data_IF_219737409389
#
_entry.id   IF_219737409389
#
_cell.length_a   1.000
_cell.length_b   1.000
_cell.length_c   1.000
_cell.angle_alpha   90.00
_cell.angle_beta   90.00
_cell.angle_gamma   90.00
#
_symmetry.space_group_name_H-M   'P 1'
#
loop_
_entity.id
_entity.type
_entity.pdbx_description
1 polymer ?
#
# COMPACT_ATOMS: atom_id res chain seq x y z
N UNK A 1 14.13 -6.76 -8.10
CA UNK A 1 12.27 -7.25 -8.02
C UNK A 1 12.46 -8.66 -6.57
N UNK A 2 12.45 -8.00 -5.60
CA UNK A 2 11.81 -9.47 -4.58
C UNK A 2 10.30 -8.91 -4.37
N UNK A 3 9.48 -10.49 -4.23
CA UNK A 3 8.44 -10.77 -4.71
C UNK A 3 7.55 -11.35 -3.29
N UNK A 4 6.99 -11.11 -2.60
CA UNK A 4 6.07 -12.24 -1.28
C UNK A 4 4.97 -12.53 -1.56
N UNK A 5 4.29 -13.83 -1.24
CA UNK A 5 3.19 -14.13 -1.73
C UNK A 5 2.05 -13.88 -0.68
N UNK A 6 0.91 -13.04 -0.74
CA UNK A 6 0.14 -13.46 0.36
C UNK A 6 -0.74 -14.85 0.29
N UNK A 7 -0.21 -15.53 1.55
CA UNK A 7 -0.58 -17.16 1.34
C UNK A 7 -2.28 -17.13 1.68
N UNK A 8 -3.12 -17.09 0.88
CA UNK A 8 -4.48 -16.58 0.87
C UNK A 8 -5.04 -17.52 -0.27
N UNK A 9 -6.03 -18.49 -0.24
CA UNK A 9 -6.98 -18.87 -0.95
C UNK A 9 -7.96 -18.40 -1.78
N UNK A 10 -7.80 -16.87 -1.71
CA UNK A 10 -9.33 -16.49 -2.44
C UNK A 10 -9.18 -14.41 -1.56
N UNK A 11 -9.34 -13.82 -2.98
CA UNK A 11 -9.54 -12.24 -2.34
C UNK A 11 -10.45 -12.52 -0.93
N UNK A 12 -11.64 -12.92 -0.73
CA UNK A 12 -12.57 -13.08 0.40
C UNK A 12 -11.60 -13.40 1.78
N UNK A 13 -10.93 -14.66 1.58
CA UNK A 13 -9.84 -14.96 2.41
C UNK A 13 -8.80 -13.35 3.23
N UNK A 14 -8.33 -12.53 1.94
CA UNK A 14 -7.32 -11.33 1.87
C UNK A 14 -8.42 -10.80 3.00
N UNK A 15 -9.82 -10.30 2.83
CA UNK A 15 -10.39 -9.03 2.96
C UNK A 15 -10.58 -9.62 4.73
N UNK A 16 -10.25 -10.88 5.08
CA UNK A 16 -10.70 -11.06 6.43
C UNK A 16 -9.20 -11.06 7.46
N UNK A 17 -7.69 -10.73 6.84
CA UNK A 17 -6.93 -10.02 7.60
C UNK A 17 -6.82 -8.74 8.52
N UNK A 18 -6.15 -9.25 9.54
CA UNK A 18 -6.49 -8.26 10.46
C UNK A 18 -4.90 -7.53 9.74
N UNK A 19 -4.66 -6.07 10.21
CA UNK A 19 -3.49 -5.27 10.14
C UNK A 19 -2.32 -5.98 10.84
N UNK A 20 -2.11 -7.33 11.43
CA UNK A 20 -0.98 -7.61 11.62
C UNK A 20 -0.23 -8.67 11.02
N UNK A 21 -1.06 -9.31 10.05
CA UNK A 21 -0.55 -10.22 8.95
C UNK A 21 -0.32 -9.00 7.99
N UNK A 22 -1.00 -7.79 7.74
CA UNK A 22 -0.64 -7.24 6.55
C UNK A 22 0.98 -6.51 6.84
N UNK A 23 1.10 -5.91 8.02
CA UNK A 23 2.42 -5.69 8.49
C UNK A 23 3.45 -6.91 8.04
N UNK A 24 3.23 -8.13 8.77
CA UNK A 24 4.05 -9.10 8.65
C UNK A 24 4.21 -9.39 7.05
N UNK A 25 3.33 -9.52 6.20
CA UNK A 25 3.67 -9.25 4.77
C UNK A 25 4.34 -7.85 4.12
N UNK A 26 4.34 -6.87 4.45
CA UNK A 26 5.09 -5.46 4.45
C UNK A 26 6.78 -5.66 4.33
N UNK A 27 6.37 -6.27 5.47
CA UNK A 27 8.40 -6.36 6.27
C UNK A 27 8.90 -7.80 5.38
N UNK A 28 8.09 -8.80 4.85
CA UNK A 28 8.70 -10.02 4.36
C UNK A 28 8.90 -9.09 2.97
N UNK A 29 8.19 -8.17 2.67
CA UNK A 29 8.58 -7.85 1.02
C UNK A 29 9.56 -6.26 1.20
N UNK A 30 10.37 -5.99 2.23
CA UNK A 30 10.45 -4.71 2.57
C UNK A 30 12.30 -4.95 2.15
N UNK A 31 12.85 -5.46 0.97
CA UNK A 31 14.06 -5.95 0.89
C UNK A 31 14.88 -4.17 0.80
N UNK A 32 16.07 -3.99 1.49
CA UNK A 32 16.80 -3.42 1.35
C UNK A 32 17.09 -2.53 0.56
N UNK A 33 17.58 -3.32 -0.85
CA UNK A 33 17.81 -1.95 -2.56
C UNK A 33 16.24 -1.81 -2.92
N UNK A 34 15.28 -1.87 -2.06
CA UNK A 34 14.32 -1.57 -3.02
C UNK A 34 13.64 -0.01 -2.57
N UNK A 35 13.32 0.61 -4.00
CA UNK A 35 12.68 2.03 -3.64
C UNK A 35 10.89 2.29 -2.91
N UNK A 36 10.18 1.51 -3.29
CA UNK A 36 9.53 0.98 -2.80
C UNK A 36 8.63 -0.06 -2.62
N UNK A 37 7.82 -0.37 -1.63
CA UNK A 37 6.73 -1.86 -1.52
C UNK A 37 5.40 -1.48 -2.38
N UNK A 38 5.34 -2.39 -2.94
CA UNK A 38 3.87 -2.07 -3.78
C UNK A 38 2.97 -3.19 -3.24
N UNK A 39 1.80 -3.45 -3.24
CA UNK A 39 0.55 -4.57 -2.52
C UNK A 39 -0.40 -4.20 -3.69
N UNK A 40 -0.43 -5.09 -4.83
CA UNK A 40 -1.36 -4.42 -5.52
C UNK A 40 -2.14 -5.28 -5.37
N UNK A 41 -3.03 -5.53 -4.42
CA UNK A 41 -4.50 -6.06 -4.24
C UNK A 41 -5.27 -4.82 -3.17
N UNK A 42 -6.13 -5.11 -3.71
CA UNK A 42 -7.97 -4.39 -3.08
C UNK A 42 -8.70 -5.01 -2.18
N UNK A 43 -8.50 -5.97 -2.06
CA UNK A 43 -9.10 -6.84 -0.54
C UNK A 43 -8.07 -6.77 0.50
N UNK A 44 -7.12 -6.18 0.69
CA UNK A 44 -6.58 -5.73 1.70
C UNK A 44 -6.99 -4.38 2.46
N UNK A 45 -7.52 -4.44 3.29
CA UNK A 45 -7.50 -2.94 4.11
C UNK A 45 -6.42 -2.39 4.48
N UNK A 46 -5.76 -1.70 3.46
CA UNK A 46 -4.67 -0.95 4.03
C UNK A 46 -4.66 0.56 4.00
N UNK A 47 -5.70 1.33 3.45
CA UNK A 47 -6.40 2.60 4.06
C UNK A 47 -5.57 3.22 5.13
N UNK A 48 -6.25 2.85 6.41
CA UNK A 48 -5.69 2.71 7.88
C UNK A 48 -4.58 2.55 8.39
N UNK A 49 -3.97 1.55 7.49
CA UNK A 49 -2.52 1.35 8.14
C UNK A 49 -1.63 1.86 7.18
N UNK A 50 -1.90 2.92 6.45
CA UNK A 50 -0.34 3.55 5.29
C UNK A 50 0.74 3.87 5.57
N UNK A 51 0.26 4.60 7.00
CA UNK A 51 1.34 5.41 8.03
C UNK A 51 1.78 4.57 8.40
N UNK A 52 1.84 3.96 9.00
CA UNK A 52 2.44 2.34 9.73
C UNK A 52 3.13 1.60 9.22
N UNK A 53 2.33 1.41 7.91
CA UNK A 53 3.16 0.13 6.72
C UNK A 53 4.75 1.05 6.09
N UNK A 54 4.23 2.51 5.69
CA UNK A 54 5.56 3.28 5.40
C UNK A 54 6.29 3.32 6.52
N UNK A 55 5.93 3.20 7.67
CA UNK A 55 7.25 3.83 9.08
C UNK A 55 8.05 2.64 8.85
N UNK A 56 7.16 1.09 8.98
CA UNK A 56 7.78 -0.09 9.23
C UNK A 56 8.64 -0.24 7.77
N UNK A 57 8.30 -0.35 6.81
CA UNK A 57 8.92 -0.58 5.79
C UNK A 57 9.93 0.75 5.17
N UNK A 58 10.45 1.92 6.01
CA UNK A 58 11.41 2.91 5.64
C UNK A 58 11.19 2.90 4.57
N UNK A 59 10.19 3.31 3.90
CA UNK A 59 10.12 3.14 2.26
C UNK A 59 8.55 3.38 1.72
N UNK A 60 7.91 4.12 0.59
CA UNK A 60 6.98 4.09 0.19
C UNK A 60 6.30 3.09 -0.09
N UNK A 61 5.09 2.94 0.69
CA UNK A 61 3.91 1.92 0.33
C UNK A 61 2.74 2.12 -0.64
N UNK A 62 3.04 1.33 -1.55
CA UNK A 62 2.05 1.42 -3.08
C UNK A 62 0.96 0.55 -2.69
N UNK A 63 -0.45 1.09 -2.72
CA UNK A 63 -1.38 -0.20 -2.52
C UNK A 63 -2.19 0.25 -3.98
N UNK A 64 -3.05 -1.02 -4.23
CA UNK A 64 -3.99 -1.05 -5.43
C UNK A 64 -4.98 0.40 -5.52
N UNK A 65 -5.92 0.33 -4.24
CA UNK A 65 -6.93 1.50 -4.00
C UNK A 65 -5.86 2.63 -4.25
N UNK A 66 -5.02 3.09 -3.71
CA UNK A 66 -3.93 4.34 -3.48
C UNK A 66 -3.56 4.95 -4.74
N UNK A 67 -3.19 3.73 -5.47
CA UNK A 67 -2.43 4.34 -7.01
C UNK A 67 -4.04 4.40 -7.58
N UNK A 68 -4.84 3.76 -8.04
CA UNK A 68 -6.09 4.15 -8.49
C UNK A 68 -7.12 5.60 -8.03
N UNK A 69 -7.08 6.05 -6.44
CA UNK A 69 -7.03 7.23 -6.42
C UNK A 69 -6.60 8.23 -7.35
N UNK A 70 -5.17 7.92 -7.03
CA UNK A 70 -3.97 9.01 -7.09
C UNK A 70 -4.65 8.99 -9.03
N UNK A 71 -4.65 7.78 -9.42
CA UNK A 71 -4.07 8.04 -10.95
C UNK A 71 -5.90 8.76 -11.41
N UNK A 72 -7.17 8.34 -10.81
CA UNK A 72 -8.26 9.48 -10.68
C UNK A 72 -7.84 10.85 -10.77
N UNK A 73 -7.65 10.94 -9.44
CA UNK A 73 -7.03 12.58 -8.99
C UNK A 73 -6.42 13.35 -10.22
N UNK A 74 -5.51 12.81 -10.86
CA UNK A 74 -4.57 13.15 -11.99
C UNK A 74 -5.53 13.36 -12.98
N UNK A 75 -6.28 12.74 -13.22
CA UNK A 75 -7.31 12.42 -15.19
C UNK A 75 -8.23 13.22 -14.51
N UNK A 76 -8.47 13.95 -13.41
CA UNK A 76 -9.83 15.39 -12.95
C UNK A 76 -8.70 16.66 -12.66
N UNK A 77 -7.90 16.51 -12.93
CA UNK A 77 -6.88 17.53 -12.94
C UNK A 77 -6.83 18.01 -11.56
N UNK A 78 -7.20 17.50 -10.30
CA UNK A 78 -6.90 17.27 -9.00
C UNK A 78 -6.27 17.04 -8.26
N UNK A 79 -5.61 18.34 -6.82
CA UNK A 79 -4.37 17.62 -6.37
C UNK A 79 -4.36 16.48 -5.65
N UNK A 80 -2.80 16.16 -5.15
CA UNK A 80 -3.10 14.79 -3.90
C UNK A 80 -4.09 15.25 -2.53
N UNK A 81 -4.60 14.01 -2.20
CA UNK A 81 -5.78 14.32 -1.22
C UNK A 81 -5.64 14.29 0.30
N UNK A 82 -3.96 15.20 0.80
CA UNK A 82 -3.70 15.29 2.02
C UNK A 82 -3.18 13.73 2.77
N UNK A 83 -2.94 14.24 3.94
CA UNK A 83 -2.18 13.52 4.84
C UNK A 83 -2.77 12.15 5.49
N UNK A 84 -2.00 11.50 6.16
CA UNK A 84 -2.26 10.03 6.26
C UNK A 84 -3.23 8.82 5.28
N UNK A 85 -3.31 9.18 4.21
CA UNK A 85 -2.91 8.61 2.94
C UNK A 85 -2.12 7.86 2.21
N UNK A 86 -0.70 7.98 2.86
CA UNK A 86 0.47 7.32 2.33
C UNK A 86 1.40 8.32 1.55
N UNK A 87 2.43 8.11 1.20
CA UNK A 87 3.49 9.07 0.51
C UNK A 87 2.70 9.58 -1.23
N UNK A 88 2.28 8.66 -1.73
CA UNK A 88 1.83 9.16 -2.91
C UNK A 88 0.53 10.01 -3.27
N UNK A 89 -0.41 10.08 -2.26
CA UNK A 89 -1.68 10.89 -1.90
C UNK A 89 -1.22 12.02 -0.89
N UNK A 90 -0.07 12.45 -0.21
CA UNK A 90 0.36 12.98 0.50
C UNK A 90 1.07 14.35 0.07
N UNK A 91 1.59 13.79 -1.55
CA UNK A 91 2.52 15.43 -2.20
C UNK A 91 1.88 15.37 -3.06
N UNK A 92 2.06 16.78 -3.97
CA UNK A 92 1.83 16.50 -5.34
C UNK A 92 2.79 16.30 -6.11
N UNK A 93 2.64 15.46 -7.45
CA UNK A 93 3.57 15.15 -8.20
C UNK A 93 3.95 15.80 -9.98
#
# INVERSE_FOLDING_TARGET
>A
MHAVSADAGSDRDLATWDGARIRDLVDSAASSDAQAVLLPETALHTAPLLAELENRAGKPVLTATQVTLWHCLTLLGRPAAGPGLGTLLAHPH
#
